data_IF_803162016185
#
_entry.id   IF_803162016185
#
_cell.length_a   1.000
_cell.length_b   1.000
_cell.length_c   1.000
_cell.angle_alpha   90.00
_cell.angle_beta   90.00
_cell.angle_gamma   90.00
#
_symmetry.space_group_name_H-M   'P 1'
#
loop_
_entity.id
_entity.type
_entity.pdbx_description
1 polymer ?
#
# COMPACT_ATOMS: atom_id res chain seq x y z
N UNK A 1 19.41 3.13 9.81
CA UNK A 1 18.17 3.31 9.65
C UNK A 1 17.07 2.69 9.31
N UNK A 2 16.43 1.86 10.36
CA UNK A 2 15.35 0.80 10.07
C UNK A 2 14.03 1.77 10.19
N UNK A 3 13.52 2.26 9.17
CA UNK A 3 12.42 2.88 8.98
C UNK A 3 11.37 2.47 8.11
N UNK A 4 11.09 1.06 8.77
CA UNK A 4 9.81 -0.02 7.35
C UNK A 4 8.88 0.15 8.04
N UNK A 5 8.40 -0.01 9.12
CA UNK A 5 6.97 -0.66 9.83
C UNK A 5 6.30 0.92 9.56
N UNK A 6 6.76 2.11 10.09
CA UNK A 6 5.65 2.88 9.99
C UNK A 6 5.04 3.87 8.66
N UNK A 7 6.06 3.66 7.74
CA UNK A 7 5.41 4.02 6.05
C UNK A 7 4.57 2.80 5.42
N UNK A 8 4.43 1.75 6.12
CA UNK A 8 3.85 0.59 5.73
C UNK A 8 2.22 1.04 5.99
N UNK A 9 2.37 1.02 7.48
CA UNK A 9 1.34 1.37 7.98
C UNK A 9 0.20 2.68 7.88
N UNK A 10 1.35 3.55 7.33
CA UNK A 10 0.83 4.97 7.00
C UNK A 10 0.07 4.68 5.40
N UNK A 11 0.57 4.21 4.38
CA UNK A 11 0.17 3.67 3.28
C UNK A 11 -0.94 2.74 3.43
N UNK A 12 -0.76 1.70 3.61
CA UNK A 12 -2.01 1.04 4.19
C UNK A 12 -3.05 1.87 4.90
N UNK A 13 -2.84 2.81 5.86
CA UNK A 13 -4.04 3.38 6.02
C UNK A 13 -4.87 4.59 5.21
N UNK A 14 -3.93 4.92 4.55
CA UNK A 14 -4.14 5.94 3.58
C UNK A 14 -4.94 5.18 2.26
N UNK A 15 -4.69 3.77 1.93
CA UNK A 15 -5.78 2.94 1.10
C UNK A 15 -6.92 2.68 1.86
N UNK A 16 -6.95 2.62 3.17
CA UNK A 16 -8.15 2.50 3.54
C UNK A 16 -8.98 3.93 3.21
N UNK A 17 -8.69 5.21 3.75
CA UNK A 17 -9.20 6.39 3.50
C UNK A 17 -9.82 6.75 2.22
N UNK A 18 -8.76 5.82 1.28
CA UNK A 18 -9.33 6.06 -0.37
C UNK A 18 -10.40 5.28 -0.42
N UNK A 19 -10.34 3.73 -0.20
CA UNK A 19 -11.59 3.21 -0.40
C UNK A 19 -12.84 3.82 0.12
N UNK A 20 -12.58 4.02 1.73
CA UNK A 20 -13.92 4.75 2.16
C UNK A 20 -14.49 5.97 1.47
N UNK A 21 -13.76 6.77 0.78
CA UNK A 21 -14.24 7.90 0.37
C UNK A 21 -14.84 7.53 -1.42
N UNK A 22 -13.98 7.24 -1.99
CA UNK A 22 -14.41 6.19 -2.94
C UNK A 22 -16.38 5.66 -2.65
N UNK A 23 -16.19 4.91 -2.07
CA UNK A 23 -17.74 3.75 -1.17
C UNK A 23 -18.77 5.11 -1.22
N UNK A 24 -18.34 6.22 -0.93
CA UNK A 24 -19.06 7.48 -0.27
C UNK A 24 -20.14 7.78 -1.48
N UNK A 25 -20.21 7.19 -2.62
CA UNK A 25 -20.89 7.52 -3.90
C UNK A 25 -20.95 8.99 -4.43
N UNK A 26 -20.72 10.14 -3.41
CA UNK A 26 -20.91 11.51 -3.13
C UNK A 26 -19.50 12.21 -3.97
N UNK A 27 -18.66 11.53 -4.73
CA UNK A 27 -17.30 12.11 -5.27
C UNK A 27 -17.69 12.39 -6.65
N UNK A 28 -17.35 13.89 -7.11
CA UNK A 28 -16.78 14.03 -8.34
C UNK A 28 -16.24 12.53 -9.73
N UNK A 29 -16.35 12.51 -10.41
CA UNK A 29 -15.54 11.41 -11.09
C UNK A 29 -14.41 12.19 -11.36
N UNK A 30 -13.96 13.27 -11.47
CA UNK A 30 -12.38 13.76 -11.72
C UNK A 30 -11.93 13.12 -10.46
N UNK A 31 -12.31 13.50 -8.97
CA UNK A 31 -11.84 12.79 -7.60
C UNK A 31 -11.85 11.51 -7.57
N UNK A 32 -12.81 11.21 -8.17
CA UNK A 32 -12.78 9.54 -8.02
C UNK A 32 -11.63 8.73 -9.04
N UNK A 33 -11.02 9.53 -10.20
CA UNK A 33 -10.52 9.38 -11.15
C UNK A 33 -9.29 9.00 -10.71
N UNK A 34 -8.89 10.49 -9.35
CA UNK A 34 -7.25 10.65 -8.90
C UNK A 34 -7.43 10.05 -7.67
N UNK A 35 -7.90 9.09 -6.92
CA UNK A 35 -8.28 8.24 -5.68
C UNK A 35 -8.28 6.73 -6.19
N UNK A 36 -8.44 6.60 -7.59
CA UNK A 36 -8.15 5.56 -8.06
C UNK A 36 -6.79 5.44 -8.50
N UNK A 37 -6.03 6.39 -8.96
CA UNK A 37 -4.81 6.30 -9.20
C UNK A 37 -3.80 6.45 -8.71
N UNK A 38 -4.29 6.71 -7.22
CA UNK A 38 -3.74 7.25 -6.09
C UNK A 38 -3.47 5.87 -5.48
N UNK A 39 -4.44 5.52 -5.30
CA UNK A 39 -4.78 3.52 -4.33
C UNK A 39 -4.14 3.03 -5.30
N UNK A 40 -4.13 2.73 -6.73
CA UNK A 40 -3.29 1.67 -7.44
C UNK A 40 -1.54 1.48 -7.27
N UNK A 41 -1.04 3.41 -7.40
CA UNK A 41 0.36 3.07 -6.85
C UNK A 41 0.92 3.27 -5.45
N UNK A 42 0.00 2.94 -3.99
CA UNK A 42 -0.16 2.74 -2.97
C UNK A 42 0.09 1.10 -3.02
N UNK A 43 -1.05 0.53 -3.84
CA UNK A 43 -1.15 -1.32 -3.84
C UNK A 43 0.48 -1.30 -4.66
N UNK A 44 0.66 -0.94 -5.80
CA UNK A 44 1.94 -1.72 -6.08
C UNK A 44 3.57 -0.93 -5.29
N UNK A 45 3.10 -0.06 -4.38
CA UNK A 45 4.42 -0.13 -3.54
C UNK A 45 4.17 -1.08 -2.24
N UNK A 46 3.12 -1.36 -1.47
CA UNK A 46 2.86 -2.30 -0.55
C UNK A 46 3.07 -3.54 -0.77
N UNK A 47 2.80 -3.88 -2.18
CA UNK A 47 3.08 -5.39 -2.75
C UNK A 47 4.70 -5.49 -2.86
N UNK A 48 5.46 -4.47 -3.29
CA UNK A 48 7.00 -4.23 -3.65
C UNK A 48 7.35 -4.52 -2.08
N UNK A 49 7.25 -3.88 -0.96
CA UNK A 49 7.05 -4.12 0.21
C UNK A 49 7.33 -5.50 0.92
N UNK A 50 6.02 -6.16 0.74
CA UNK A 50 6.06 -6.86 1.15
C UNK A 50 6.93 -8.24 0.05
N UNK A 51 6.90 -8.31 -0.87
CA UNK A 51 7.53 -9.31 -1.52
C UNK A 51 9.23 -8.81 -1.35
N UNK A 52 9.91 -7.90 -1.29
CA UNK A 52 11.34 -7.48 -0.65
C UNK A 52 11.40 -7.91 0.91
N UNK A 53 10.25 -7.84 1.93
CA UNK A 53 10.67 -8.52 3.17
C UNK A 53 10.08 -10.49 2.76
N UNK A 54 9.53 -10.89 2.21
CA UNK A 54 9.86 -12.27 2.14
C UNK A 54 10.51 -12.79 1.18
N UNK A 55 11.49 -12.52 -0.23
CA UNK A 55 12.87 -12.45 0.16
C UNK A 55 14.15 -12.58 1.06
N UNK A 56 14.02 -11.30 2.17
CA UNK A 56 14.86 -11.27 3.15
C UNK A 56 14.30 -12.67 4.24
N UNK A 57 12.96 -12.75 4.26
CA UNK A 57 12.63 -14.34 5.56
C UNK A 57 13.54 -15.31 4.64
N UNK A 58 13.10 -15.42 3.27
CA UNK A 58 13.25 -16.70 2.56
C UNK A 58 15.03 -17.17 3.10
N UNK A 59 15.69 -16.00 2.78
CA UNK A 59 17.42 -15.81 2.56
C UNK A 59 17.82 -16.24 4.47
N UNK A 60 17.09 -15.89 5.12
CA UNK A 60 17.32 -16.07 6.47
C UNK A 60 17.01 -17.37 6.94
N UNK A 61 16.07 -18.34 6.49
CA UNK A 61 15.75 -19.72 6.66
C UNK A 61 16.29 -20.61 5.99
N UNK A 62 16.57 -20.27 4.57
CA UNK A 62 17.51 -21.28 3.42
C UNK A 62 18.73 -21.44 4.22
N UNK A 63 19.14 -20.67 5.13
CA UNK A 63 20.70 -21.31 5.92
C UNK A 63 20.58 -22.86 6.54
N UNK A 64 20.79 -23.49 5.47
CA UNK A 64 20.87 -25.19 5.91
C UNK A 64 22.21 -25.59 6.16
#
# INVERSE_FOLDING_TARGET
>A
MKETPIKFEEELKRLDEIVSKISSKTLPLEESLKLYQEGQEIIVKLSKLLKEAEEKVEKVVDIK
#
